data_IF_076910249930
#
_entry.id   IF_076910249930
#
_cell.length_a   1.000
_cell.length_b   1.000
_cell.length_c   1.000
_cell.angle_alpha   90.00
_cell.angle_beta   90.00
_cell.angle_gamma   90.00
#
_symmetry.space_group_name_H-M   'P 1'
#
loop_
_entity.id
_entity.type
_entity.pdbx_description
1 polymer ?
#
# COMPACT_ATOMS: atom_id res chain seq x y z
N UNK A 1 -12.04 -1.05 13.51
CA UNK A 1 -11.29 -1.06 12.09
C UNK A 1 -10.92 0.29 10.86
N UNK A 2 -9.74 0.99 10.72
CA UNK A 2 -9.84 2.04 10.15
C UNK A 2 -10.39 1.56 8.63
N UNK A 3 -10.92 2.21 7.67
CA UNK A 3 -11.17 2.41 6.88
C UNK A 3 -10.46 3.12 5.79
N UNK A 4 -9.87 2.23 4.95
CA UNK A 4 -8.78 2.96 3.28
C UNK A 4 -9.26 2.81 2.34
N UNK A 5 -8.76 4.08 1.20
CA UNK A 5 -9.26 3.56 0.13
C UNK A 5 -8.04 3.80 -1.01
N UNK A 6 -7.90 2.99 -2.02
CA UNK A 6 -6.92 2.93 -3.11
C UNK A 6 -6.97 4.47 -3.79
N UNK A 7 -5.95 5.06 -4.48
CA UNK A 7 -5.81 5.66 -5.18
C UNK A 7 -5.88 4.87 -6.79
N UNK A 8 -6.88 4.87 -7.80
CA UNK A 8 -6.89 4.40 -9.28
C UNK A 8 -5.81 4.57 -9.92
N UNK A 9 -4.22 4.91 -9.51
CA UNK A 9 -3.24 5.01 -10.08
C UNK A 9 -2.82 4.23 -11.09
N UNK A 10 -3.25 2.66 -10.66
CA UNK A 10 -2.76 1.42 -11.59
C UNK A 10 -3.72 0.71 -12.54
N UNK A 11 -4.67 1.93 -12.81
CA UNK A 11 -5.70 1.63 -13.41
C UNK A 11 -5.57 2.31 -15.02
N UNK A 12 -5.15 1.55 -16.04
CA UNK A 12 -4.89 2.14 -17.41
C UNK A 12 -5.34 3.28 -18.24
N UNK A 13 -5.12 4.00 -18.25
CA UNK A 13 -6.02 4.95 -18.89
C UNK A 13 -6.12 6.13 -17.81
N UNK A 14 -5.99 5.97 -16.51
CA UNK A 14 -6.61 7.28 -15.68
C UNK A 14 -5.97 8.26 -16.08
N UNK A 15 -6.62 9.51 -16.07
CA UNK A 15 -6.16 10.58 -16.17
C UNK A 15 -5.84 11.68 -14.86
N UNK A 16 -4.21 12.30 -14.52
CA UNK A 16 -4.16 13.59 -13.30
C UNK A 16 -5.06 14.14 -12.75
N UNK A 17 -6.09 14.24 -13.61
CA UNK A 17 -7.49 15.18 -13.25
C UNK A 17 -8.13 14.49 -12.24
N UNK A 18 -8.50 12.73 -12.89
CA UNK A 18 -8.73 12.25 -11.71
C UNK A 18 -8.29 11.75 -10.72
N UNK A 19 -7.17 11.63 -10.41
CA UNK A 19 -6.22 11.65 -9.45
C UNK A 19 -6.40 12.48 -8.20
N UNK A 20 -6.68 13.82 -8.17
CA UNK A 20 -6.57 14.72 -7.78
C UNK A 20 -8.15 14.89 -7.01
N UNK A 21 -9.26 14.45 -8.01
CA UNK A 21 -10.09 14.85 -7.85
C UNK A 21 -10.54 13.57 -7.00
N UNK A 22 -9.99 12.30 -7.08
CA UNK A 22 -10.51 11.27 -5.83
C UNK A 22 -9.74 10.93 -4.50
N UNK A 23 -8.23 12.11 -4.41
CA UNK A 23 -8.03 12.44 -3.46
C UNK A 23 -8.47 13.58 -2.40
N UNK A 24 -9.01 14.64 -3.33
CA UNK A 24 -10.20 15.27 -2.50
C UNK A 24 -10.97 14.47 -2.22
N UNK A 25 -12.19 14.08 -3.15
CA UNK A 25 -13.24 13.35 -2.21
C UNK A 25 -12.91 11.94 -1.48
N UNK A 26 -11.99 11.73 -1.57
CA UNK A 26 -11.59 10.62 -0.43
C UNK A 26 -11.40 11.38 1.10
N UNK A 27 -10.50 12.27 0.97
CA UNK A 27 -10.13 13.06 2.22
C UNK A 27 -11.41 13.30 3.15
N UNK A 28 -12.19 14.21 1.55
CA UNK A 28 -13.82 14.51 2.81
C UNK A 28 -15.01 13.53 2.97
N UNK A 29 -14.70 12.64 2.01
CA UNK A 29 -15.48 11.41 2.28
C UNK A 29 -15.37 11.05 3.99
N UNK A 30 -13.46 11.03 4.43
CA UNK A 30 -13.50 10.45 5.72
C UNK A 30 -12.79 9.03 6.13
N UNK A 31 -12.82 8.49 4.35
CA UNK A 31 -11.27 7.72 4.80
C UNK A 31 -10.13 7.91 5.30
N UNK A 32 -9.80 6.99 6.11
CA UNK A 32 -8.61 6.91 6.96
C UNK A 32 -6.95 7.02 5.95
N UNK A 33 -6.82 6.49 5.24
CA UNK A 33 -5.84 6.45 4.52
C UNK A 33 -6.07 6.75 2.49
N UNK A 34 -5.65 6.84 2.00
CA UNK A 34 -5.31 7.22 0.23
C UNK A 34 -4.00 6.11 0.18
N UNK A 35 -4.06 5.68 -0.34
CA UNK A 35 -3.17 4.38 -0.41
C UNK A 35 -2.98 4.04 -2.23
N UNK A 36 -1.43 3.86 -2.75
CA UNK A 36 -0.97 3.46 -3.88
C UNK A 36 -0.25 2.20 -4.17
N UNK A 37 -0.60 1.23 -5.14
CA UNK A 37 -0.14 0.25 -5.56
C UNK A 37 1.53 0.85 -6.13
N UNK A 38 2.71 -0.24 -6.55
CA UNK A 38 3.80 -0.04 -6.91
C UNK A 38 4.13 -0.91 -8.16
N UNK A 39 4.46 -0.21 -9.12
CA UNK A 39 4.91 -1.20 -10.64
C UNK A 39 5.45 -0.40 -11.14
N UNK A 40 6.54 -1.03 -12.11
CA UNK A 40 7.15 -0.01 -12.98
C UNK A 40 6.43 -0.78 -14.50
N UNK A 41 6.52 -1.90 -14.87
CA UNK A 41 6.38 -2.76 -16.19
C UNK A 41 4.66 -2.55 -16.24
N UNK A 42 4.20 -1.50 -16.31
CA UNK A 42 2.39 -1.64 -16.64
C UNK A 42 2.61 -0.12 -16.86
N UNK A 43 1.05 0.37 -17.52
CA UNK A 43 1.01 1.66 -18.44
C UNK A 43 0.52 2.30 -16.74
N UNK A 44 1.05 2.72 -15.67
CA UNK A 44 0.15 3.08 -14.71
C UNK A 44 1.06 4.80 -14.15
N UNK A 45 0.90 5.78 -13.34
CA UNK A 45 1.47 6.42 -12.40
C UNK A 45 2.38 5.82 -11.90
N UNK A 46 3.48 7.11 -11.59
CA UNK A 46 4.65 6.92 -10.77
C UNK A 46 4.06 7.18 -9.24
N UNK A 47 4.20 6.01 -8.02
CA UNK A 47 3.35 5.78 -7.25
C UNK A 47 3.86 7.02 -5.77
N UNK A 48 5.12 7.32 -6.09
CA UNK A 48 5.41 8.53 -4.93
C UNK A 48 5.01 9.85 -5.80
N UNK A 49 5.14 10.09 -6.73
CA UNK A 49 4.38 11.04 -7.46
C UNK A 49 3.45 11.33 -7.27
N UNK A 50 2.52 10.31 -7.79
CA UNK A 50 0.86 10.10 -7.28
C UNK A 50 0.76 10.76 -5.94
N UNK A 51 1.71 9.99 -5.29
CA UNK A 51 1.32 10.45 -3.24
C UNK A 51 1.35 11.65 -3.31
N UNK A 52 2.44 12.69 -3.54
CA UNK A 52 3.04 13.85 -3.73
C UNK A 52 2.25 14.72 -4.55
N UNK A 53 1.00 14.88 -5.25
CA UNK A 53 -0.23 14.98 -5.77
C UNK A 53 -1.24 14.93 -4.77
N UNK A 54 -1.37 14.24 -4.35
CA UNK A 54 -2.55 13.86 -3.14
C UNK A 54 -2.17 14.33 -2.13
N UNK A 55 -0.98 14.61 -1.91
CA UNK A 55 -0.81 15.62 -0.59
C UNK A 55 -0.80 16.60 -0.69
N UNK A 56 -0.92 17.57 -1.94
CA UNK A 56 -0.77 19.13 -1.99
C UNK A 56 -2.50 19.12 -1.89
N UNK A 57 -3.53 18.58 -2.16
CA UNK A 57 -4.76 18.82 -2.29
C UNK A 57 -5.85 17.99 -1.06
N UNK A 58 -4.98 17.46 -0.28
CA UNK A 58 -5.60 16.77 1.02
C UNK A 58 -5.17 17.47 1.73
N UNK A 59 -6.11 17.11 3.01
CA UNK A 59 -5.61 17.72 4.66
C UNK A 59 -5.49 16.97 5.79
N UNK A 60 -6.40 16.07 5.61
CA UNK A 60 -6.82 14.78 6.87
C UNK A 60 -6.43 13.42 6.65
N UNK A 61 -6.38 13.25 5.18
CA UNK A 61 -5.97 11.79 5.51
C UNK A 61 -4.55 11.11 5.30
N UNK A 62 -4.60 10.09 5.70
CA UNK A 62 -3.24 9.62 5.35
C UNK A 62 -2.77 9.35 3.92
N UNK A 63 -1.59 8.89 4.06
CA UNK A 63 -1.12 8.82 2.45
C UNK A 63 -0.03 8.04 2.96
N UNK A 64 -0.34 6.41 1.80
CA UNK A 64 0.85 5.16 1.87
C UNK A 64 0.86 4.38 0.95
N UNK A 65 1.97 4.58 0.68
CA UNK A 65 2.32 3.51 -0.60
C UNK A 65 2.28 2.07 0.39
N UNK A 66 1.06 1.67 -0.73
CA UNK A 66 1.04 -0.31 -0.41
C UNK A 66 1.00 -0.77 -1.93
N UNK A 67 2.05 -1.38 -1.85
CA UNK A 67 3.30 -0.74 -1.32
C UNK A 67 4.43 -0.86 -2.24
N UNK A 68 5.09 0.01 -1.64
CA UNK A 68 6.89 0.57 -2.48
C UNK A 68 7.59 -0.77 -2.50
N UNK A 69 8.29 -1.02 -3.62
CA UNK A 69 8.92 -1.97 -4.19
C UNK A 69 10.71 -1.20 -3.60
N UNK A 70 10.93 -1.32 -3.14
CA UNK A 70 12.15 -0.51 -2.63
C UNK A 70 13.58 -0.97 -3.40
N UNK A 71 13.98 -2.37 -3.31
CA UNK A 71 15.23 -2.71 -3.86
C UNK A 71 15.43 -2.47 -5.51
N UNK A 72 14.19 -2.08 -5.95
CA UNK A 72 14.56 -1.68 -7.75
C UNK A 72 15.04 -0.40 -7.67
N UNK A 73 14.44 0.44 -6.86
CA UNK A 73 14.71 1.86 -6.51
C UNK A 73 16.00 1.95 -6.66
N UNK A 74 17.03 1.38 -6.15
CA UNK A 74 18.67 1.37 -5.52
C UNK A 74 19.29 2.15 -5.19
N UNK A 75 18.65 3.42 -5.11
CA UNK A 75 19.62 4.44 -4.42
C UNK A 75 18.84 4.56 -3.08
N UNK A 76 18.95 4.02 -1.82
CA UNK A 76 18.72 4.29 -0.14
C UNK A 76 17.84 6.35 -0.45
N UNK A 77 19.30 7.01 -0.49
CA UNK A 77 19.10 8.32 -0.33
C UNK A 77 18.20 9.14 -1.20
N UNK A 78 18.30 8.68 -2.60
CA UNK A 78 16.56 9.12 -2.85
C UNK A 78 15.44 8.67 -2.81
N UNK A 79 15.36 7.43 -2.43
CA UNK A 79 14.27 7.14 -1.93
C UNK A 79 14.03 8.10 -0.22
N UNK A 80 14.87 7.87 0.70
CA UNK A 80 14.89 8.75 1.79
C UNK A 80 14.10 10.11 1.86
N UNK A 81 14.94 11.02 0.64
CA UNK A 81 14.86 12.08 0.11
C UNK A 81 13.27 12.21 -0.49
N UNK A 82 12.70 11.21 -1.01
CA UNK A 82 11.11 11.29 -2.17
C UNK A 82 10.02 11.06 -0.62
N UNK A 83 10.45 10.24 0.28
CA UNK A 83 9.67 10.22 1.47
C UNK A 83 9.77 10.86 2.44
N UNK A 84 10.46 11.48 2.90
CA UNK A 84 10.76 13.00 3.35
C UNK A 84 9.78 13.74 2.76
N UNK A 85 9.98 13.94 1.73
CA UNK A 85 9.68 15.14 0.90
C UNK A 85 8.28 14.94 0.81
N UNK A 86 7.55 13.62 0.60
CA UNK A 86 6.08 13.52 1.08
C UNK A 86 5.72 13.79 2.40
N UNK A 87 6.29 13.36 3.03
CA UNK A 87 5.89 13.31 4.73
C UNK A 87 5.83 15.00 5.30
N UNK A 88 6.94 15.42 4.89
CA UNK A 88 6.86 17.08 5.05
C UNK A 88 5.66 17.69 4.51
N UNK A 89 5.51 17.87 2.74
CA UNK A 89 4.33 18.30 1.85
C UNK A 89 2.59 17.67 2.61
N UNK A 90 2.76 16.65 3.20
CA UNK A 90 1.43 16.09 3.66
C UNK A 90 1.27 16.60 5.13
N UNK A 91 2.38 17.36 5.81
CA UNK A 91 2.17 17.84 7.46
C UNK A 91 2.30 16.29 7.89
N UNK A 92 3.40 15.46 7.52
CA UNK A 92 3.07 14.54 8.53
C UNK A 92 2.46 13.12 8.30
N UNK A 93 1.49 13.05 7.55
CA UNK A 93 0.43 12.01 6.87
C UNK A 93 1.20 10.79 6.45
N UNK A 94 2.07 11.09 5.92
CA UNK A 94 2.80 10.03 4.88
C UNK A 94 2.94 8.58 5.79
N UNK A 95 2.89 7.42 5.22
CA UNK A 95 3.03 6.22 5.94
C UNK A 95 3.89 5.36 4.47
N UNK A 96 5.24 4.65 5.23
CA UNK A 96 5.94 4.17 4.07
C UNK A 96 5.42 2.43 4.03
N UNK A 97 4.63 2.18 3.35
CA UNK A 97 4.61 0.38 3.13
C UNK A 97 5.75 0.13 1.80
N UNK A 98 6.27 -0.60 2.20
CA UNK A 98 8.03 -1.10 1.69
C UNK A 98 7.72 -2.49 1.58
N UNK A 99 8.29 -3.25 0.52
CA UNK A 99 8.31 -4.59 0.13
C UNK A 99 9.58 -4.40 -0.40
N UNK A 100 9.85 -6.21 -0.75
CA UNK A 100 11.00 -6.83 -1.68
C UNK A 100 10.25 -6.96 -3.21
N UNK A 101 8.79 -7.09 -3.47
CA UNK A 101 7.86 -7.36 -4.38
C UNK A 101 8.30 -8.82 -4.95
N UNK A 102 7.89 -9.49 -5.85
CA UNK A 102 7.59 -11.06 -6.43
C UNK A 102 7.86 -10.66 -8.06
N UNK A 103 7.93 -9.60 -8.76
CA UNK A 103 8.16 -9.64 -10.17
C UNK A 103 9.19 -9.30 -10.84
N UNK A 104 9.73 -10.23 -11.32
CA UNK A 104 11.40 -10.39 -11.97
C UNK A 104 11.42 -9.18 -13.20
N UNK A 105 10.37 -8.73 -13.68
CA UNK A 105 9.94 -7.76 -15.27
C UNK A 105 10.12 -6.39 -14.51
N UNK A 106 9.71 -5.76 -13.53
CA UNK A 106 10.24 -4.56 -12.56
C UNK A 106 11.35 -4.38 -12.32
N UNK A 107 12.18 -5.43 -11.69
CA UNK A 107 13.73 -5.79 -11.61
C UNK A 107 14.55 -5.15 -12.98
N UNK A 108 14.08 -6.26 -13.99
CA UNK A 108 14.97 -6.21 -15.37
C UNK A 108 14.70 -4.65 -16.02
N UNK A 109 13.94 -4.13 -15.84
CA UNK A 109 13.34 -2.54 -16.55
C UNK A 109 14.37 -1.54 -15.44
N UNK A 110 14.37 -1.63 -14.17
CA UNK A 110 15.11 -0.92 -13.11
C UNK A 110 16.39 -1.51 -13.21
N UNK A 111 16.57 -2.40 -14.13
CA UNK A 111 18.60 -2.21 -14.24
C UNK A 111 18.85 -3.30 -13.02
N UNK A 112 18.49 -3.76 -12.03
CA UNK A 112 18.21 -4.11 -10.60
C UNK A 112 18.61 -5.65 -10.86
N UNK A 113 19.53 -6.18 -9.68
CA UNK A 113 19.35 -7.77 -9.64
C UNK A 113 18.10 -7.87 -8.68
N UNK A 114 17.32 -8.93 -9.19
CA UNK A 114 16.10 -9.78 -8.58
C UNK A 114 16.25 -10.64 -7.26
N UNK A 115 17.30 -11.40 -7.47
CA UNK A 115 18.52 -12.75 -6.63
C UNK A 115 18.75 -12.27 -5.11
N UNK A 116 18.79 -10.74 -5.01
CA UNK A 116 19.63 -10.26 -3.89
C UNK A 116 18.41 -9.09 -3.14
N UNK A 117 17.61 -9.27 -3.80
CA UNK A 117 16.21 -7.86 -3.59
C UNK A 117 16.12 -8.15 -1.60
N UNK A 118 16.16 -9.30 -1.55
CA UNK A 118 16.32 -9.25 -0.03
C UNK A 118 16.90 -8.73 0.96
N UNK A 119 18.32 -9.16 0.71
CA UNK A 119 19.28 -8.36 1.03
C UNK A 119 19.61 -7.02 1.06
N UNK A 120 19.06 -6.72 -0.41
CA UNK A 120 19.45 -4.90 -0.74
C UNK A 120 18.36 -4.46 0.12
N UNK A 121 16.99 -4.67 0.18
CA UNK A 121 15.96 -4.22 1.06
C UNK A 121 16.29 -3.84 2.46
N UNK A 122 17.05 -4.98 2.96
CA UNK A 122 17.07 -4.80 4.55
C UNK A 122 18.14 -3.19 4.73
N UNK A 123 19.71 -3.67 3.82
CA UNK A 123 20.43 -2.75 3.36
C UNK A 123 20.03 -1.45 3.37
N UNK A 124 18.69 -0.97 2.52
CA UNK A 124 18.36 0.51 2.23
C UNK A 124 17.55 0.90 3.40
N UNK A 125 16.88 -0.39 3.89
CA UNK A 125 16.11 0.01 4.70
C UNK A 125 17.13 1.12 6.63
N UNK A 126 18.40 0.05 6.24
CA UNK A 126 19.34 0.68 7.57
C UNK A 126 19.62 1.82 6.87
N UNK A 127 19.73 2.12 5.59
CA UNK A 127 20.82 3.54 5.07
C UNK A 127 19.42 4.64 5.36
N UNK A 128 18.23 4.38 5.00
CA UNK A 128 17.22 5.19 5.11
C UNK A 128 16.44 5.61 6.67
N UNK A 129 16.83 5.14 7.76
CA UNK A 129 16.67 5.24 9.09
C UNK A 129 17.96 5.94 9.43
N UNK A 130 19.00 5.98 9.17
CA UNK A 130 20.17 6.86 9.37
C UNK A 130 19.76 8.15 8.71
N UNK A 131 19.95 8.08 7.23
CA UNK A 131 19.19 9.42 6.77
C UNK A 131 18.47 10.41 7.22
N UNK A 132 16.60 9.36 7.94
CA UNK A 132 16.30 9.77 8.85
C UNK A 132 16.91 10.79 10.06
N UNK A 133 17.92 10.13 10.36
CA UNK A 133 17.98 10.45 11.84
C UNK A 133 19.27 11.78 11.47
N UNK A 134 19.58 12.51 10.23
CA UNK A 134 20.30 13.30 9.78
C UNK A 134 21.55 13.38 9.35
N UNK A 135 22.28 11.89 9.07
CA UNK A 135 22.96 11.26 8.60
C UNK A 135 23.34 11.79 7.07
N UNK A 136 24.39 12.28 6.45
CA UNK A 136 24.63 12.79 5.31
C UNK A 136 24.42 14.12 4.81
N UNK A 137 23.60 14.74 5.70
CA UNK A 137 23.02 16.06 5.31
C UNK A 137 21.74 16.03 4.58
N UNK A 138 21.03 14.78 4.81
CA UNK A 138 20.24 14.39 3.61
C UNK A 138 18.80 14.87 3.78
N UNK A 139 18.15 16.17 3.44
CA UNK A 139 16.56 16.56 3.75
C UNK A 139 15.36 16.77 2.95
N UNK A 140 14.52 16.60 3.40
CA UNK A 140 14.29 17.44 4.58
C UNK A 140 14.37 16.91 5.77
N UNK A 141 14.98 17.93 6.82
CA UNK A 141 14.79 16.82 8.15
C UNK A 141 13.65 16.76 8.74
N UNK A 142 13.35 15.83 9.42
CA UNK A 142 11.88 15.38 9.86
C UNK A 142 12.13 15.44 11.73
N UNK A 143 10.85 16.08 12.45
CA UNK A 143 10.99 15.72 13.70
C UNK A 143 10.26 14.52 14.22
N UNK A 144 9.49 13.73 13.61
CA UNK A 144 9.26 12.54 13.43
C UNK A 144 9.20 11.83 11.97
N UNK A 145 10.05 10.79 11.46
CA UNK A 145 9.88 10.05 10.64
C UNK A 145 8.68 9.38 10.25
N UNK A 146 8.44 8.95 9.09
CA UNK A 146 7.25 8.64 8.62
C UNK A 146 7.57 6.96 9.46
N UNK A 147 5.96 6.28 9.62
CA UNK A 147 5.91 5.16 9.96
C UNK A 147 5.99 3.98 9.07
N UNK A 148 7.22 3.00 9.30
CA UNK A 148 7.16 1.81 8.16
C UNK A 148 6.29 0.70 8.75
N UNK A 149 5.49 0.31 7.47
CA UNK A 149 4.76 -1.11 7.64
C UNK A 149 5.99 -1.78 6.44
N UNK A 150 5.80 -2.68 6.73
CA UNK A 150 7.20 -4.24 5.82
C UNK A 150 5.78 -5.00 5.35
N UNK A 151 5.86 -5.07 3.89
CA UNK A 151 5.40 -6.33 3.07
C UNK A 151 5.77 -7.29 2.64
N UNK A 152 4.93 -8.73 2.80
CA UNK A 152 5.40 -9.97 2.11
C UNK A 152 4.94 -10.81 3.41
N UNK A 153 5.00 -12.41 2.66
CA UNK A 153 4.31 -13.36 3.28
C UNK A 153 5.68 -14.45 3.64
N UNK A 154 6.88 -13.91 3.52
CA UNK A 154 8.10 -14.74 4.06
C UNK A 154 8.45 -14.43 5.69
N UNK A 155 8.64 -15.43 6.33
CA UNK A 155 9.29 -15.37 7.58
C UNK A 155 10.12 -14.02 8.13
N UNK A 156 11.07 -14.04 7.39
CA UNK A 156 12.23 -13.08 6.92
C UNK A 156 10.89 -11.45 7.32
N UNK A 157 9.93 -11.29 6.25
CA UNK A 157 9.34 -10.05 6.34
C UNK A 157 8.60 -9.75 7.53
N UNK A 158 8.21 -10.83 8.70
CA UNK A 158 7.81 -10.71 10.25
C UNK A 158 9.04 -9.88 10.52
N UNK A 159 10.00 -10.58 10.70
CA UNK A 159 11.35 -10.25 11.41
C UNK A 159 12.03 -8.59 11.50
N UNK A 160 11.57 -8.62 9.47
CA UNK A 160 11.79 -7.10 9.37
C UNK A 160 10.91 -5.74 9.58
N UNK A 161 9.34 -6.78 9.96
CA UNK A 161 8.34 -5.48 10.65
C UNK A 161 9.02 -5.12 11.98
N UNK A 162 9.27 -6.44 12.69
CA UNK A 162 9.54 -6.35 14.43
C UNK A 162 10.95 -5.43 13.90
N UNK A 163 12.39 -5.62 13.05
CA UNK A 163 13.20 -4.83 13.50
C UNK A 163 13.08 -2.95 12.66
N UNK A 164 12.82 -3.12 12.04
CA UNK A 164 12.71 -1.79 10.71
C UNK A 164 11.11 -1.38 11.13
N UNK A 165 9.83 -1.83 11.04
CA UNK A 165 8.32 -1.22 11.11
C UNK A 165 7.82 -0.87 12.36
N UNK A 166 6.47 -0.12 12.02
CA UNK A 166 5.85 -0.04 12.79
C UNK A 166 4.75 -0.83 13.07
N UNK A 167 4.71 -1.89 11.79
CA UNK A 167 3.80 -3.11 11.63
C UNK A 167 4.00 -3.41 10.38
N UNK A 168 3.04 -4.54 10.16
CA UNK A 168 2.65 -5.37 8.75
C UNK A 168 1.73 -5.09 7.95
N UNK A 169 1.80 -5.29 6.53
CA UNK A 169 0.97 -5.09 5.91
C UNK A 169 1.19 -6.41 4.66
N UNK A 170 -0.26 -6.79 4.60
CA UNK A 170 -0.82 -7.42 3.81
C UNK A 170 -1.14 -7.16 2.50
N UNK A 171 -0.34 -7.88 1.09
CA UNK A 171 -0.74 -7.08 0.10
C UNK A 171 -1.23 -8.11 -0.84
N UNK A 172 -2.69 -8.33 0.18
CA UNK A 172 -3.84 -9.06 -0.54
C UNK A 172 -3.85 -10.87 -0.10
N UNK A 173 -5.21 -11.20 -0.14
CA UNK A 173 -5.06 -12.53 0.60
C UNK A 173 -6.88 -12.16 1.36
N UNK A 174 -6.93 -13.14 2.04
CA UNK A 174 -8.25 -13.45 2.85
C UNK A 174 -7.76 -12.93 4.78
N UNK A 175 -8.79 -12.62 5.36
CA UNK A 175 -9.12 -12.83 6.46
C UNK A 175 -8.34 -13.50 7.30
N UNK A 176 -8.13 -14.94 6.81
CA UNK A 176 -7.62 -15.71 7.52
C UNK A 176 -6.15 -16.48 7.48
N UNK A 177 -5.49 -15.79 6.08
CA UNK A 177 -4.04 -15.09 5.77
C UNK A 177 -3.71 -14.41 6.70
N UNK A 178 -4.27 -13.04 6.91
CA UNK A 178 -4.05 -11.78 7.59
C UNK A 178 -3.96 -12.42 8.95
N UNK A 179 -5.14 -13.27 9.44
CA UNK A 179 -4.35 -13.44 11.06
C UNK A 179 -3.47 -14.33 10.86
N UNK A 180 -3.14 -15.30 10.51
CA UNK A 180 -1.58 -16.25 10.16
C UNK A 180 -0.54 -15.34 10.34
N UNK A 181 -0.97 -14.09 9.44
CA UNK A 181 0.26 -13.30 9.16
C UNK A 181 0.78 -12.17 10.35
N UNK A 182 0.05 -11.97 11.35
CA UNK A 182 -0.62 -11.03 12.59
C UNK A 182 0.15 -11.99 13.45
N UNK A 183 -0.03 -13.68 13.88
CA UNK A 183 0.23 -13.74 14.58
C UNK A 183 1.66 -14.07 14.44
N UNK A 184 2.08 -14.39 13.26
CA UNK A 184 3.90 -14.35 12.95
C UNK A 184 4.39 -12.89 13.14
N UNK A 185 4.11 -11.49 12.34
CA UNK A 185 4.07 -10.29 12.98
C UNK A 185 4.23 -9.99 14.62
N UNK A 186 3.20 -11.10 15.24
CA UNK A 186 3.59 -10.86 16.94
C UNK A 186 4.31 -11.40 17.30
N UNK A 187 4.62 -12.32 16.89
CA UNK A 187 5.86 -13.49 17.48
C UNK A 187 6.87 -12.70 17.53
N UNK A 188 7.50 -12.33 16.26
CA UNK A 188 8.80 -12.15 15.62
C UNK A 188 9.11 -10.06 16.65
N UNK A 189 7.73 -9.57 16.64
CA UNK A 189 7.63 -8.69 17.17
C UNK A 189 8.07 -8.64 18.86
N UNK A 190 7.97 -9.99 19.86
CA UNK A 190 7.91 -10.11 20.58
C UNK A 190 9.14 -10.96 21.27
N UNK A 191 9.98 -11.15 19.85
CA UNK A 191 11.23 -11.96 19.85
C UNK A 191 12.34 -10.74 19.41
N UNK A 192 12.16 -9.75 19.24
CA UNK A 192 12.78 -8.45 18.82
C UNK A 192 12.61 -7.23 19.62
N UNK A 193 11.99 -7.91 21.33
CA UNK A 193 12.08 -7.38 22.12
C UNK A 193 11.08 -5.86 22.35
N UNK A 194 10.30 -5.84 21.29
CA UNK A 194 9.19 -4.43 20.68
C UNK A 194 8.55 -4.33 21.96
N UNK A 195 8.09 -3.34 22.50
CA UNK A 195 6.70 -2.37 23.27
C UNK A 195 5.51 -2.68 22.82
N UNK A 196 4.65 -2.66 22.91
CA UNK A 196 3.28 -3.21 22.65
C UNK A 196 3.17 -3.66 21.32
N UNK A 197 1.84 -3.42 20.36
CA UNK A 197 1.79 -4.29 19.34
C UNK A 197 1.89 -3.60 17.64
N UNK A 198 2.28 -5.10 16.73
CA UNK A 198 2.71 -3.80 15.55
C UNK A 198 1.21 -4.08 15.43
N UNK A 199 1.17 -2.53 14.49
CA UNK A 199 0.01 -2.20 13.21
C UNK A 199 -0.08 -3.33 12.54
N UNK A 200 -1.41 -3.83 11.88
CA UNK A 200 -1.82 -4.94 11.04
C UNK A 200 -2.51 -4.53 10.03
N UNK A 201 -2.08 -3.66 8.72
CA UNK A 201 -2.86 -3.26 7.42
C UNK A 201 -3.29 -4.61 6.06
N UNK A 202 -4.41 -4.52 5.98
CA UNK A 202 -4.91 -5.58 4.37
C UNK A 202 -5.02 -5.34 3.68
N UNK A 203 -5.46 -5.18 1.99
CA UNK A 203 -5.65 -4.91 1.03
C UNK A 203 -6.58 -5.82 0.74
N UNK A 204 -7.83 -5.10 -0.08
CA UNK A 204 -8.94 -6.10 -0.98
C UNK A 204 -8.74 -4.92 -2.40
N UNK A 205 -10.10 -5.43 -3.10
CA UNK A 205 -10.11 -4.76 -4.01
C UNK A 205 -11.43 -4.81 -4.62
N UNK A 206 -12.07 -3.54 -4.94
CA UNK A 206 -13.46 -2.87 -5.41
C UNK A 206 -14.14 -2.60 -6.30
N UNK A 207 -14.87 -2.95 -6.91
CA UNK A 207 -15.65 -1.88 -7.74
C UNK A 207 -17.49 -1.73 -7.37
N UNK A 208 -17.99 -0.78 -7.40
CA UNK A 208 -19.57 -0.76 -7.21
C UNK A 208 -20.49 -0.18 -8.09
N UNK A 209 -21.92 -0.85 -7.90
CA UNK A 209 -22.54 -0.01 -8.74
C UNK A 209 -22.69 -0.70 -10.46
N UNK A 210 -23.21 -0.21 -11.53
CA UNK A 210 -23.15 -0.74 -12.51
C UNK A 210 -22.42 -1.28 -13.35
N UNK A 211 -22.14 -2.62 -14.01
CA UNK A 211 -20.48 -2.98 -14.45
C UNK A 211 -19.76 -3.10 -13.69
N UNK A 212 -19.42 -3.43 -12.24
CA UNK A 212 -18.85 -3.38 -11.23
C UNK A 212 -18.03 -4.82 -11.87
N UNK A 213 -18.54 -6.07 -11.76
CA UNK A 213 -17.72 -6.82 -12.23
C UNK A 213 -17.32 -7.07 -13.04
N UNK A 214 -17.79 -6.86 -14.74
CA UNK A 214 -16.90 -6.37 -15.67
C UNK A 214 -15.60 -5.71 -15.56
N UNK A 215 -15.62 -4.43 -14.74
CA UNK A 215 -14.60 -3.49 -14.87
C UNK A 215 -13.57 -4.26 -13.91
N UNK A 216 -14.12 -5.16 -12.63
CA UNK A 216 -12.67 -5.54 -11.62
C UNK A 216 -12.34 -7.29 -12.66
N UNK A 217 -13.60 -7.43 -13.46
CA UNK A 217 -12.64 -8.82 -13.82
C UNK A 217 -11.61 -8.38 -15.01
N UNK A 218 -11.56 -6.92 -15.73
CA UNK A 218 -11.20 -6.48 -16.98
C UNK A 218 -9.53 -5.95 -16.18
N UNK A 219 -9.83 -5.30 -15.35
CA UNK A 219 -8.09 -4.51 -14.47
C UNK A 219 -7.35 -5.69 -14.31
N UNK A 220 -8.44 -6.34 -13.13
CA UNK A 220 -7.26 -7.93 -12.47
C UNK A 220 -7.01 -9.19 -13.10
N UNK A 221 -7.74 -9.05 -14.41
CA UNK A 221 -6.89 -10.11 -14.90
C UNK A 221 -6.13 -9.56 -15.67
N UNK A 222 -5.68 -8.05 -16.41
CA UNK A 222 -4.81 -7.99 -16.97
C UNK A 222 -3.53 -6.96 -15.94
N UNK A 223 -3.73 -7.16 -15.19
CA UNK A 223 -2.76 -6.66 -14.04
C UNK A 223 -2.17 -7.69 -13.68
N UNK A 224 -3.04 -8.41 -13.08
CA UNK A 224 -2.22 -9.83 -12.49
C UNK A 224 -2.19 -10.98 -13.80
N UNK A 225 -2.11 -10.81 -14.81
CA UNK A 225 -2.05 -11.69 -16.07
C UNK A 225 -0.73 -12.82 -15.56
N UNK A 226 0.33 -12.05 -15.20
CA UNK A 226 1.83 -12.54 -14.73
C UNK A 226 1.45 -13.93 -13.48
N UNK A 227 0.47 -14.13 -13.09
CA UNK A 227 0.48 -14.95 -12.27
C UNK A 227 -0.31 -16.24 -12.50
N UNK A 228 -0.53 -16.34 -13.84
CA UNK A 228 -0.94 -17.78 -14.73
C UNK A 228 -2.39 -17.91 -14.18
N UNK A 229 -2.36 -19.21 -13.81
CA UNK A 229 -3.66 -20.05 -13.44
C UNK A 229 -4.21 -19.02 -11.92
N UNK A 230 -3.47 -18.51 -11.10
CA UNK A 230 -3.81 -17.71 -9.72
C UNK A 230 -4.83 -16.14 -10.58
N UNK A 231 -4.65 -15.81 -11.80
CA UNK A 231 -4.57 -14.94 -12.44
C UNK A 231 -6.67 -14.24 -12.17
N UNK A 232 -7.13 -15.68 -12.33
CA UNK A 232 -9.17 -15.46 -11.96
C UNK A 232 -9.51 -15.85 -10.78
N UNK A 233 -8.56 -16.12 -9.85
CA UNK A 233 -8.69 -16.16 -8.71
C UNK A 233 -8.97 -14.97 -7.77
N UNK A 234 -7.49 -14.27 -8.23
CA UNK A 234 -7.46 -12.74 -7.96
C UNK A 234 -8.37 -11.93 -8.16
N UNK A 235 -8.83 -12.25 -9.12
CA UNK A 235 -10.02 -11.03 -10.44
C UNK A 235 -11.31 -11.72 -9.75
N UNK A 236 -11.51 -12.81 -9.22
CA UNK A 236 -12.66 -12.96 -8.63
C UNK A 236 -13.34 -12.95 -7.05
N UNK A 237 -11.47 -12.34 -6.20
CA UNK A 237 -11.95 -11.82 -5.09
C UNK A 237 -12.33 -10.59 -5.18
N UNK A 238 -12.32 -9.54 -5.78
CA UNK A 238 -13.00 -8.23 -5.68
C UNK A 238 -14.53 -8.25 -5.48
N UNK A 239 -14.85 -7.34 -3.97
CA UNK A 239 -16.01 -6.84 -3.81
C UNK A 239 -16.95 -6.23 -4.96
N UNK A 240 -17.97 -6.85 -5.48
CA UNK A 240 -18.18 -6.23 -6.93
C UNK A 240 -19.89 -5.68 -6.17
N UNK A 241 -20.24 -5.93 -4.83
CA UNK A 241 -21.41 -5.64 -4.07
C UNK A 241 -21.07 -5.52 -2.92
N UNK A 242 -22.30 -4.42 -2.53
CA UNK A 242 -22.15 -4.15 -1.04
C UNK A 242 -21.58 -5.40 -0.20
N UNK A 243 -22.68 -6.46 -0.14
CA UNK A 243 -23.05 -7.46 0.95
C UNK A 243 -21.61 -8.12 0.91
N UNK A 244 -20.40 -7.89 -0.14
CA UNK A 244 -18.94 -8.31 -0.42
C UNK A 244 -18.64 -7.32 0.39
N UNK A 245 -18.66 -6.46 0.26
CA UNK A 245 -17.62 -4.89 0.97
C UNK A 245 -18.32 -4.94 2.79
N UNK A 246 -19.44 -5.24 2.91
CA UNK A 246 -19.44 -5.27 4.01
C UNK A 246 -19.07 -6.90 4.95
N UNK A 247 -18.83 -7.97 4.44
CA UNK A 247 -18.77 -9.20 4.93
C UNK A 247 -17.20 -8.72 5.12
N UNK A 248 -16.24 -8.17 3.71
CA UNK A 248 -14.61 -8.62 4.02
C UNK A 248 -14.60 -7.29 5.14
N UNK A 249 -15.37 -6.45 5.27
CA UNK A 249 -14.79 -5.28 6.51
C UNK A 249 -15.15 -6.45 7.99
N UNK A 250 -16.19 -6.94 8.10
CA UNK A 250 -16.42 -7.53 9.55
C UNK A 250 -15.21 -8.71 9.31
N UNK A 251 -15.07 -9.62 7.89
CA UNK A 251 -14.14 -10.73 8.44
C UNK A 251 -12.79 -10.23 8.97
N UNK A 252 -12.52 -8.85 7.84
CA UNK A 252 -10.87 -8.69 8.02
C UNK A 252 -10.61 -7.88 9.64
N UNK A 253 -12.06 -7.55 9.91
CA UNK A 253 -12.18 -7.07 11.84
C UNK A 253 -11.87 -8.22 12.56
N UNK A 254 -12.65 -8.96 12.21
CA UNK A 254 -12.30 -10.43 13.31
C UNK A 254 -10.94 -11.41 13.44
N UNK A 255 -9.95 -11.11 12.19
CA UNK A 255 -8.94 -11.50 11.56
C UNK A 255 -7.95 -10.13 12.65
N UNK A 256 -8.61 -9.54 12.93
CA UNK A 256 -7.55 -8.23 14.13
C UNK A 256 -6.82 -7.23 13.34
N UNK A 257 -7.18 -7.31 12.01
CA UNK A 257 -7.07 -6.34 11.25
C UNK A 257 -7.13 -4.51 11.59
N UNK A 258 -5.98 -3.72 11.87
CA UNK A 258 -6.12 -2.61 12.52
C UNK A 258 -6.71 -1.45 11.05
N UNK A 259 -6.28 -1.61 9.86
CA UNK A 259 -6.70 -0.88 8.26
C UNK A 259 -6.94 -1.76 7.22
N UNK A 260 -8.21 -2.33 6.46
CA UNK A 260 -8.27 -2.27 5.54
C UNK A 260 -8.58 -1.00 4.38
N UNK A 261 -7.70 -1.41 3.28
CA UNK A 261 -7.67 -0.83 1.83
C UNK A 261 -8.46 -1.29 1.43
N UNK A 262 -9.37 -0.11 0.79
CA UNK A 262 -9.76 -1.00 -0.92
C UNK A 262 -9.52 -0.27 -1.77
N UNK A 263 -8.73 -1.45 -2.74
CA UNK A 263 -8.51 -0.60 -4.14
C UNK A 263 -9.16 -0.56 -5.50
N UNK A 264 -9.46 -0.07 -6.04
CA UNK A 264 -10.40 0.61 -6.81
C UNK A 264 -10.21 -0.04 -8.19
N UNK A 265 -10.57 -0.83 -9.01
CA UNK A 265 -11.35 -1.25 -9.97
C UNK A 265 -11.48 -0.89 -11.33
N UNK A 266 -11.94 0.64 -10.96
CA UNK A 266 -12.51 2.07 -11.99
C UNK A 266 -11.72 3.29 -11.94
N UNK A 267 -11.67 3.46 -12.92
CA UNK A 267 -10.74 5.28 -12.88
C UNK A 267 -12.14 6.33 -12.53
N UNK A 268 -13.51 5.63 -11.86
CA UNK A 268 -14.68 6.94 -11.91
C UNK A 268 -14.93 7.27 -10.51
N UNK A 269 -14.54 8.41 -10.64
CA UNK A 269 -14.85 9.02 -8.34
C UNK A 269 -15.67 8.65 -7.84
N UNK A 270 -16.64 8.75 -8.81
CA UNK A 270 -17.92 7.97 -8.28
C UNK A 270 -17.76 6.98 -7.16
N UNK A 271 -16.72 5.99 -7.58
CA UNK A 271 -16.36 5.16 -6.86
C UNK A 271 -16.21 5.40 -5.32
N UNK A 272 -15.76 6.29 -5.31
CA UNK A 272 -15.51 7.35 -3.59
C UNK A 272 -16.46 7.12 -2.81
N UNK A 273 -17.91 7.94 -3.15
CA UNK A 273 -19.49 7.74 -2.64
C UNK A 273 -19.95 6.71 -2.58
N UNK A 274 -19.24 5.63 -3.44
CA UNK A 274 -20.22 4.30 -3.56
C UNK A 274 -19.78 3.77 -2.24
N UNK A 275 -18.66 3.64 -2.31
CA UNK A 275 -17.40 2.72 -1.16
C UNK A 275 -17.93 3.34 0.37
N UNK A 276 -18.09 4.80 0.32
CA UNK A 276 -18.38 5.53 1.43
C UNK A 276 -19.28 5.32 2.14
N UNK A 277 -20.55 5.13 1.27
CA UNK A 277 -21.98 4.76 1.30
C UNK A 277 -22.02 3.73 2.32
N UNK A 278 -21.59 2.59 1.69
CA UNK A 278 -21.15 1.12 2.53
C UNK A 278 -20.13 1.17 3.87
N UNK A 279 -18.74 1.42 3.47
CA UNK A 279 -18.52 1.23 4.51
C UNK A 279 -17.94 2.04 5.26
N UNK A 280 -18.16 3.25 5.24
CA UNK A 280 -18.17 4.63 6.68
C UNK A 280 -19.28 4.67 6.87
N UNK A 281 -20.40 3.78 7.22
CA UNK A 281 -21.86 4.18 7.69
C UNK A 281 -22.39 3.86 8.78
#
# INVERSE_FOLDING_TARGET
MDIGIGLPATIPGVEGKQLTEWATKADEAGFSTLAVIDRIVYPNCEPLIALAAAAAVTKRIRLTSAIAILPYRESAALVAKQVATIHSLSGGRFVLGAAVGGREDDYEAAGSNFHDRGKRFAAMLEEIERIWQGEGGIGPELDNPPPILIGGSADVAYERAARFGAGWIMGGGTPEMLSEGREKTKAAWKEGGRDGEPRVAGLAYFALGDGAEDAAQSYLKDYYAWLGEYTDQVASSAATDEDTVKGYIHGFDEAGCDELIFFPCSTDPGQVDLLAEVALS
#
